data_IF_397846149089
#
_entry.id   IF_397846149089
#
_cell.length_a   1.000
_cell.length_b   1.000
_cell.length_c   1.000
_cell.angle_alpha   90.00
_cell.angle_beta   90.00
_cell.angle_gamma   90.00
#
_symmetry.space_group_name_H-M   'P 1'
#
loop_
_entity.id
_entity.type
_entity.pdbx_description
1 polymer ?
#
# COMPACT_ATOMS: atom_id res chain seq x y z
N UNK A 1 7.63 -11.74 8.13
CA UNK A 1 5.90 -11.89 7.93
C UNK A 1 5.55 -12.87 9.18
N UNK A 2 5.92 -14.06 8.97
CA UNK A 2 5.00 -14.67 10.35
C UNK A 2 5.24 -14.65 12.04
N UNK A 3 6.24 -13.56 11.42
CA UNK A 3 6.59 -13.47 13.09
C UNK A 3 5.30 -12.24 13.73
N UNK A 4 4.89 -11.27 12.43
CA UNK A 4 3.70 -10.21 12.79
C UNK A 4 2.50 -11.09 12.91
N UNK A 5 2.16 -11.74 12.08
CA UNK A 5 1.00 -12.94 12.50
C UNK A 5 0.97 -13.40 13.89
N UNK A 6 2.09 -13.71 14.20
CA UNK A 6 2.42 -14.18 15.88
C UNK A 6 1.58 -13.43 17.06
N UNK A 7 2.35 -12.32 16.59
CA UNK A 7 2.40 -11.10 17.36
C UNK A 7 0.89 -10.69 17.60
N UNK A 8 0.09 -10.87 16.14
CA UNK A 8 -1.40 -10.42 16.43
C UNK A 8 -1.96 -11.37 17.27
N UNK A 9 -1.90 -12.79 17.39
CA UNK A 9 -2.48 -13.75 17.75
C UNK A 9 -2.32 -13.77 19.24
N UNK A 10 -1.15 -13.43 19.37
CA UNK A 10 -0.50 -13.03 20.85
C UNK A 10 -1.38 -11.56 21.46
N UNK A 11 -1.35 -10.78 20.78
CA UNK A 11 -1.76 -9.37 21.04
C UNK A 11 -3.66 -9.05 20.70
N UNK A 12 -3.93 -10.10 20.40
CA UNK A 12 -5.54 -10.71 20.38
C UNK A 12 -5.93 -11.41 21.85
N UNK A 13 -4.99 -12.26 22.53
CA UNK A 13 -5.25 -13.07 23.58
C UNK A 13 -5.08 -12.16 24.79
N UNK A 14 -3.64 -11.24 24.50
CA UNK A 14 -3.57 -10.23 25.40
C UNK A 14 -4.55 -9.01 25.74
N UNK A 15 -5.23 -8.85 24.73
CA UNK A 15 -6.16 -7.32 24.34
C UNK A 15 -6.89 -6.69 25.29
N UNK A 16 -7.23 -7.63 26.53
CA UNK A 16 -7.89 -6.65 27.51
C UNK A 16 -6.70 -6.27 28.82
N UNK A 17 -5.32 -6.18 28.80
CA UNK A 17 -4.43 -5.76 29.52
C UNK A 17 -3.57 -4.77 28.39
N UNK A 18 -3.77 -4.98 26.99
CA UNK A 18 -2.47 -3.94 26.23
C UNK A 18 -3.50 -2.41 25.70
N UNK A 19 -3.27 -1.39 26.38
CA UNK A 19 -4.20 -0.23 25.81
C UNK A 19 -3.97 -0.25 24.25
N UNK A 20 -4.56 0.76 23.90
CA UNK A 20 -4.11 0.78 22.04
C UNK A 20 -4.08 -0.52 21.44
N UNK A 21 -4.70 -1.62 21.96
CA UNK A 21 -4.79 -2.73 21.08
C UNK A 21 -5.64 -2.90 19.98
N UNK A 22 -6.94 -2.15 19.18
CA UNK A 22 -6.88 -2.04 18.24
C UNK A 22 -6.17 -1.90 17.33
N UNK A 23 -5.33 -0.28 17.25
CA UNK A 23 -4.99 0.25 16.78
C UNK A 23 -4.25 -0.35 16.27
N UNK A 24 -2.90 -1.47 17.06
CA UNK A 24 -1.98 -2.40 17.36
C UNK A 24 -2.96 -3.75 16.39
N UNK A 25 -3.03 -3.98 16.59
CA UNK A 25 -3.77 -4.94 15.84
C UNK A 25 -3.76 -5.16 14.10
N UNK A 26 -4.31 -3.83 13.80
CA UNK A 26 -4.70 -3.19 12.49
C UNK A 26 -3.48 -2.72 12.19
N UNK A 27 -2.16 -2.29 12.78
CA UNK A 27 -1.20 -1.84 12.11
C UNK A 27 -0.12 -3.29 12.07
N UNK A 28 -0.29 -4.27 12.96
CA UNK A 28 0.46 -5.19 13.17
C UNK A 28 0.24 -5.85 11.55
N UNK A 29 -1.35 -6.05 11.47
CA UNK A 29 -1.58 -6.50 10.23
C UNK A 29 -1.33 -5.96 8.88
N UNK A 30 -1.77 -4.78 8.78
CA UNK A 30 -1.36 -3.77 7.92
C UNK A 30 0.04 -3.01 7.49
N UNK A 31 1.10 -3.01 8.27
CA UNK A 31 2.18 -2.39 8.38
C UNK A 31 3.29 -4.05 8.51
N UNK A 32 2.78 -4.79 9.72
CA UNK A 32 3.48 -5.86 9.61
C UNK A 32 3.52 -7.07 8.59
N UNK A 33 2.55 -7.79 8.56
CA UNK A 33 2.09 -8.69 7.64
C UNK A 33 1.81 -8.36 6.21
N UNK A 34 1.16 -7.64 5.91
CA UNK A 34 0.22 -7.52 4.61
C UNK A 34 1.81 -6.57 3.93
N UNK A 35 2.10 -5.25 4.65
CA UNK A 35 3.15 -4.33 3.72
C UNK A 35 4.79 -4.76 3.29
N UNK A 36 4.97 -5.95 4.53
CA UNK A 36 6.39 -7.02 3.90
C UNK A 36 5.77 -7.78 2.47
N UNK A 37 4.37 -8.48 2.48
CA UNK A 37 4.37 -9.46 1.50
C UNK A 37 4.00 -8.39 0.05
N UNK A 38 3.18 -7.41 0.08
CA UNK A 38 3.16 -6.11 -0.98
C UNK A 38 4.50 -5.84 -1.23
N UNK A 39 5.33 -5.73 -0.37
CA UNK A 39 6.83 -5.38 -1.35
C UNK A 39 7.69 -6.55 -1.99
N UNK A 40 7.58 -7.43 -0.92
CA UNK A 40 8.41 -8.67 -1.52
C UNK A 40 7.80 -9.68 -2.89
N UNK A 41 5.94 -9.45 -2.86
CA UNK A 41 5.63 -9.94 -3.78
C UNK A 41 5.17 -9.37 -5.13
N UNK A 42 5.84 -7.89 -5.14
CA UNK A 42 5.32 -7.16 -6.43
C UNK A 42 6.43 -6.47 -6.71
N UNK A 43 7.60 -6.81 -6.21
CA UNK A 43 9.21 -6.92 -6.61
C UNK A 43 9.06 -8.32 -7.18
N UNK A 44 8.93 -9.60 -6.99
CA UNK A 44 8.76 -10.83 -7.46
C UNK A 44 7.97 -10.66 -9.00
N UNK A 45 6.90 -10.34 -8.72
CA UNK A 45 5.85 -9.99 -10.61
C UNK A 45 6.59 -9.21 -10.78
N UNK A 46 6.79 -7.88 -10.72
CA UNK A 46 7.90 -7.20 -11.40
C UNK A 46 8.92 -7.88 -12.13
N UNK A 47 9.36 -8.43 -11.51
CA UNK A 47 10.67 -9.10 -12.55
C UNK A 47 10.26 -10.16 -13.65
N UNK A 48 9.38 -11.13 -12.64
CA UNK A 48 8.24 -12.04 -13.62
C UNK A 48 7.77 -11.61 -14.86
N UNK A 49 7.09 -10.25 -14.88
CA UNK A 49 5.97 -9.54 -16.09
C UNK A 49 7.09 -9.14 -17.14
N UNK A 50 8.14 -8.34 -16.50
CA UNK A 50 9.04 -7.64 -17.43
C UNK A 50 10.51 -8.51 -17.78
N UNK A 51 9.94 -10.05 -17.66
CA UNK A 51 11.00 -11.17 -17.77
C UNK A 51 12.44 -10.40 -17.87
N UNK A 52 12.53 -9.39 -16.54
CA UNK A 52 13.77 -9.10 -16.35
C UNK A 52 14.17 -9.31 -14.80
N UNK A 53 15.08 -10.42 -15.00
CA UNK A 53 15.68 -10.08 -13.05
C UNK A 53 16.61 -9.00 -12.69
N UNK A 54 16.35 -8.45 -11.60
CA UNK A 54 17.48 -8.17 -10.76
C UNK A 54 18.59 -8.69 -10.73
N UNK A 55 19.93 -8.22 -10.87
CA UNK A 55 20.89 -8.85 -10.52
C UNK A 55 21.64 -9.24 -9.35
N UNK A 56 21.91 -10.38 -8.49
CA UNK A 56 22.03 -11.09 -7.45
C UNK A 56 23.24 -9.69 -6.26
N UNK A 57 23.52 -8.60 -6.80
CA UNK A 57 24.27 -7.79 -6.34
C UNK A 57 23.20 -6.83 -5.65
N UNK A 58 22.03 -6.58 -6.04
CA UNK A 58 20.82 -5.51 -5.78
C UNK A 58 20.20 -6.38 -4.41
N UNK A 59 20.45 -7.97 -4.47
CA UNK A 59 19.39 -8.33 -2.79
C UNK A 59 20.13 -7.75 -1.74
N UNK A 60 21.15 -7.75 -1.36
CA UNK A 60 22.02 -6.74 -0.09
C UNK A 60 20.93 -5.72 0.17
N UNK A 61 19.97 -4.82 -1.01
CA UNK A 61 19.46 -3.62 -0.94
C UNK A 61 18.10 -3.82 -0.78
N UNK A 62 17.73 -4.98 -1.36
CA UNK A 62 16.25 -5.13 -1.05
C UNK A 62 16.12 -5.90 0.38
N UNK A 63 17.34 -6.62 0.74
CA UNK A 63 17.06 -7.30 2.07
C UNK A 63 16.70 -5.80 3.19
N UNK A 64 17.49 -4.91 2.79
CA UNK A 64 18.21 -3.64 3.75
C UNK A 64 17.00 -2.80 3.58
N UNK A 65 16.12 -2.63 2.83
CA UNK A 65 14.87 -2.22 2.74
C UNK A 65 13.67 -2.98 3.64
N UNK A 66 13.52 -3.96 3.48
CA UNK A 66 12.52 -5.24 4.13
C UNK A 66 13.20 -5.14 5.79
N UNK A 67 14.35 -4.90 6.02
CA UNK A 67 14.75 -4.29 7.81
C UNK A 67 14.92 -3.00 7.77
N UNK A 68 15.02 -1.91 7.03
CA UNK A 68 13.99 -0.51 7.45
C UNK A 68 12.77 -0.47 7.61
N UNK A 69 12.24 -0.93 6.92
CA UNK A 69 10.39 -1.43 6.79
C UNK A 69 10.07 -1.38 8.33
N UNK A 70 10.63 -2.90 8.75
CA UNK A 70 10.22 -3.80 10.07
C UNK A 70 10.82 -2.60 11.63
N UNK A 71 11.91 -2.03 11.09
CA UNK A 71 12.64 -1.00 12.26
C UNK A 71 11.47 0.56 12.70
N UNK A 72 10.66 0.83 11.31
CA UNK A 72 10.30 2.18 11.39
C UNK A 72 8.72 1.45 11.45
N UNK A 73 8.08 0.41 11.04
CA UNK A 73 7.07 -0.61 11.94
C UNK A 73 7.07 -0.79 13.61
N UNK A 74 8.29 -1.22 13.83
CA UNK A 74 8.33 -0.94 15.12
C UNK A 74 8.81 0.00 16.14
N UNK A 75 9.01 1.35 16.02
CA UNK A 75 9.39 2.51 16.26
C UNK A 75 7.88 3.08 16.01
N UNK A 76 7.19 2.51 15.17
CA UNK A 76 5.91 3.63 14.98
C UNK A 76 4.72 2.89 16.16
N UNK A 77 4.99 1.55 16.54
CA UNK A 77 4.49 0.79 18.12
C UNK A 77 5.12 1.17 19.06
N UNK A 78 6.06 1.32 19.18
CA UNK A 78 6.32 1.65 20.68
C UNK A 78 6.15 3.05 20.36
N UNK A 79 6.02 4.37 19.71
CA UNK A 79 5.49 5.31 19.89
C UNK A 79 4.16 5.43 20.24
N UNK A 80 3.62 4.69 19.75
CA UNK A 80 2.33 4.92 19.52
C UNK A 80 1.79 3.83 21.27
N UNK A 81 2.31 2.92 21.59
CA UNK A 81 2.05 2.16 22.90
C UNK A 81 2.39 3.08 24.17
N UNK A 82 3.21 4.56 23.69
CA UNK A 82 2.89 5.27 24.79
C UNK A 82 2.45 6.69 24.21
N UNK A 83 1.97 6.99 23.29
CA UNK A 83 1.26 7.98 23.09
C UNK A 83 -0.32 7.61 23.66
N UNK A 84 -0.56 7.47 24.57
CA UNK A 84 -1.77 7.61 25.50
C UNK A 84 -2.24 8.84 26.05
N UNK A 85 -3.22 9.44 25.69
CA UNK A 85 -3.80 10.57 25.70
C UNK A 85 -4.41 10.58 27.53
N UNK A 86 -5.19 9.24 27.89
CA UNK A 86 -5.19 8.75 29.38
C UNK A 86 -4.09 9.21 30.29
N UNK A 87 -2.64 8.62 29.62
CA UNK A 87 -1.44 8.71 30.81
C UNK A 87 -0.80 10.08 30.18
N UNK A 88 -1.22 11.54 29.94
CA UNK A 88 -0.56 12.13 29.19
C UNK A 88 0.01 12.07 27.90
N UNK A 89 -0.17 12.49 27.11
CA UNK A 89 0.65 12.78 26.22
C UNK A 89 2.19 12.68 25.68
N UNK A 90 2.51 12.09 25.40
CA UNK A 90 4.52 12.44 25.66
C UNK A 90 4.95 12.86 24.43
N UNK A 91 5.11 14.04 24.28
CA UNK A 91 6.01 14.42 23.33
C UNK A 91 6.78 13.90 22.19
N UNK A 92 7.81 13.19 23.35
CA UNK A 92 8.60 12.07 22.65
C UNK A 92 8.25 10.62 21.84
N UNK A 93 6.73 10.16 22.45
CA UNK A 93 6.14 9.39 21.74
C UNK A 93 5.82 10.05 20.36
N UNK A 94 5.50 10.82 19.98
CA UNK A 94 5.04 11.41 18.78
C UNK A 94 6.34 11.88 17.72
N UNK A 95 6.85 11.99 18.16
CA UNK A 95 8.33 12.54 17.51
C UNK A 95 9.07 10.77 17.21
N UNK A 96 9.13 9.92 18.04
CA UNK A 96 9.37 8.29 17.49
C UNK A 96 8.32 7.67 16.78
N UNK A 97 6.65 7.91 16.54
CA UNK A 97 6.03 7.67 15.60
C UNK A 97 6.47 8.32 14.64
N UNK A 98 6.77 9.59 14.15
CA UNK A 98 6.96 10.37 13.25
C UNK A 98 8.27 9.86 12.34
N UNK A 99 9.05 9.53 13.37
CA UNK A 99 10.55 8.89 12.94
C UNK A 99 10.18 7.74 12.15
N UNK A 100 9.58 6.65 12.70
CA UNK A 100 9.11 5.34 12.30
C UNK A 100 8.24 5.34 10.92
N UNK A 101 7.49 6.88 10.76
CA UNK A 101 6.56 6.54 9.62
C UNK A 101 7.63 7.21 8.24
N UNK A 102 8.41 8.18 8.82
CA UNK A 102 9.47 8.83 7.53
C UNK A 102 10.01 7.44 7.23
N UNK A 103 10.77 6.58 8.02
CA UNK A 103 11.71 5.34 7.51
C UNK A 103 10.47 4.25 6.41
N UNK A 104 9.70 4.17 7.10
CA UNK A 104 8.66 3.28 6.39
C UNK A 104 8.20 3.68 4.97
N UNK A 105 8.01 5.14 5.06
CA UNK A 105 7.77 6.18 3.73
C UNK A 105 9.04 6.30 3.03
N UNK A 106 10.14 6.37 3.43
CA UNK A 106 11.27 6.01 2.54
C UNK A 106 11.81 4.75 2.12
N UNK A 107 11.28 4.39 2.79
CA UNK A 107 11.84 2.54 2.66
C UNK A 107 11.36 2.14 1.19
N UNK A 108 9.24 2.49 1.11
CA UNK A 108 8.88 2.23 0.25
C UNK A 108 8.87 3.31 -1.44
N UNK A 109 9.29 4.63 -0.81
CA UNK A 109 9.29 5.06 -1.90
C UNK A 109 10.42 4.84 -2.76
N UNK A 110 11.87 4.32 -2.13
CA UNK A 110 13.04 3.87 -3.00
C UNK A 110 12.45 2.56 -3.69
N UNK A 111 11.32 1.31 -3.14
CA UNK A 111 10.44 0.44 -3.26
C UNK A 111 10.24 1.21 -5.10
N UNK A 112 9.20 1.95 -4.78
CA UNK A 112 8.86 2.14 -5.75
C UNK A 112 9.74 2.47 -6.99
N UNK A 113 11.03 3.60 -6.68
CA UNK A 113 11.68 4.16 -7.49
C UNK A 113 12.51 2.82 -8.21
N UNK A 114 12.64 1.72 -7.26
CA UNK A 114 13.30 0.20 -8.53
C UNK A 114 12.10 -0.12 -9.25
N UNK A 115 10.99 -0.28 -8.92
CA UNK A 115 9.82 -0.84 -10.32
C UNK A 115 9.51 0.15 -11.00
N UNK A 116 9.57 1.49 -11.23
CA UNK A 116 9.83 2.66 -12.02
C UNK A 116 11.11 2.34 -12.76
N UNK A 117 12.51 1.93 -12.28
CA UNK A 117 13.58 1.97 -12.88
C UNK A 117 13.56 0.33 -13.55
N UNK A 118 12.79 -0.47 -13.35
CA UNK A 118 12.77 -1.80 -14.36
C UNK A 118 11.87 -1.80 -15.30
N UNK A 119 10.45 -1.22 -14.62
CA UNK A 119 9.39 -0.65 -16.00
C UNK A 119 10.12 0.34 -17.17
N UNK A 120 10.50 1.24 -16.87
CA UNK A 120 11.39 2.14 -17.55
C UNK A 120 12.70 1.31 -18.50
N UNK A 121 12.97 0.54 -18.08
CA UNK A 121 14.40 0.00 -18.85
C UNK A 121 13.72 -1.31 -19.68
N UNK A 122 12.68 -2.03 -18.99
CA UNK A 122 11.95 -3.09 -20.17
C UNK A 122 11.06 -2.42 -21.12
N UNK A 123 10.43 -0.97 -20.45
CA UNK A 123 10.02 -0.08 -22.21
C UNK A 123 10.99 -0.21 -23.52
N UNK A 124 11.88 0.77 -22.95
CA UNK A 124 13.16 1.11 -23.64
C UNK A 124 13.91 0.26 -24.70
N UNK A 125 13.62 -1.59 -23.45
CA UNK A 125 14.36 -2.66 -24.15
C UNK A 125 13.64 -3.13 -25.52
N UNK A 126 12.20 -3.06 -25.53
CA UNK A 126 10.93 -3.38 -26.34
C UNK A 126 11.27 -2.55 -27.31
N UNK A 127 11.27 -1.10 -27.14
CA UNK A 127 11.20 -0.15 -28.16
C UNK A 127 12.36 -0.31 -29.26
N UNK A 128 13.62 -0.71 -28.52
CA UNK A 128 14.71 -0.94 -29.66
C UNK A 128 14.89 -1.77 -30.32
N UNK A 129 13.85 -3.11 -29.95
CA UNK A 129 14.44 -4.27 -30.02
C UNK A 129 12.94 -4.35 -31.02
N UNK A 130 12.47 -3.46 -30.88
CA UNK A 130 10.89 -3.07 -32.19
C UNK A 130 9.92 -4.08 -31.80
N UNK A 131 9.92 -4.76 -30.25
CA UNK A 131 8.62 -5.48 -30.12
C UNK A 131 7.84 -4.76 -29.07
N UNK A 132 7.39 -5.64 -28.26
CA UNK A 132 5.64 -5.26 -27.50
C UNK A 132 6.49 -5.67 -26.18
N UNK A 133 5.87 -4.80 -25.23
CA UNK A 133 5.72 -5.62 -23.76
C UNK A 133 4.84 -6.49 -23.53
N UNK A 134 5.21 -7.96 -22.78
CA UNK A 134 4.56 -8.87 -22.75
C UNK A 134 2.87 -7.63 -22.06
N UNK A 135 1.63 -9.01 -22.19
CA UNK A 135 0.58 -8.89 -22.00
C UNK A 135 0.58 -8.35 -19.97
N UNK A 136 1.06 -8.56 -19.34
CA UNK A 136 1.08 -8.38 -18.16
C UNK A 136 2.20 -7.78 -17.52
N UNK A 137 2.79 -6.65 -18.36
CA UNK A 137 3.86 -5.35 -18.16
C UNK A 137 3.04 -4.71 -17.60
N UNK A 138 1.61 -4.20 -17.87
CA UNK A 138 0.88 -3.08 -17.64
C UNK A 138 0.53 -3.67 -16.18
N UNK A 139 0.14 -4.71 -15.89
CA UNK A 139 0.23 -4.37 -14.38
C UNK A 139 1.16 -3.85 -13.55
N UNK A 140 2.53 -4.21 -13.55
CA UNK A 140 3.57 -3.37 -12.65
C UNK A 140 2.93 -2.30 -12.30
N UNK A 141 2.16 -1.19 -13.41
CA UNK A 141 2.10 0.55 -13.25
C UNK A 141 1.08 0.07 -11.73
N UNK A 142 0.52 -0.94 -11.63
CA UNK A 142 -0.71 -0.78 -10.66
C UNK A 142 0.20 -0.71 -9.10
N UNK A 143 1.36 -1.98 -9.21
CA UNK A 143 2.45 -1.92 -8.13
C UNK A 143 3.70 -0.26 -7.81
N UNK A 144 3.44 -0.04 -8.95
CA UNK A 144 4.08 1.50 -8.86
C UNK A 144 3.34 2.37 -8.52
N UNK A 145 1.87 2.92 -8.90
CA UNK A 145 1.10 3.37 -8.77
C UNK A 145 0.78 3.22 -6.67
N UNK A 146 0.39 2.00 -6.55
CA UNK A 146 -0.02 1.90 -4.15
C UNK A 146 1.64 2.20 -4.14
N UNK A 147 2.96 1.73 -4.22
CA UNK A 147 3.96 1.91 -3.72
C UNK A 147 4.30 3.50 -3.83
N UNK A 148 4.04 4.67 -4.74
CA UNK A 148 4.12 5.75 -5.00
C UNK A 148 3.11 6.24 -3.73
N UNK A 149 1.65 5.98 -3.55
CA UNK A 149 0.74 6.31 -3.09
C UNK A 149 0.80 6.17 -1.02
N UNK A 150 1.85 5.19 -0.77
CA UNK A 150 2.17 4.71 0.80
C UNK A 150 2.93 5.77 1.05
N UNK A 151 4.24 6.32 0.65
CA UNK A 151 4.63 7.58 1.47
C UNK A 151 3.74 8.66 1.80
N UNK A 152 2.62 9.05 1.23
CA UNK A 152 1.35 9.49 1.14
C UNK A 152 0.83 9.78 2.88
N UNK A 153 0.45 8.08 2.60
CA UNK A 153 -0.34 7.79 3.95
C UNK A 153 0.58 7.62 4.95
N UNK A 154 1.62 7.01 4.82
CA UNK A 154 2.51 7.11 5.88
C UNK A 154 2.50 8.72 6.91
N UNK A 155 2.62 9.70 5.72
CA UNK A 155 2.98 11.01 6.27
C UNK A 155 1.70 11.54 6.94
N UNK A 156 0.51 11.05 6.23
CA UNK A 156 -0.92 11.15 7.19
C UNK A 156 -0.97 10.69 8.53
N UNK A 157 -0.43 9.32 8.46
CA UNK A 157 -0.06 8.82 10.06
C UNK A 157 0.51 9.33 10.56
N UNK A 158 1.90 9.89 10.31
CA UNK A 158 2.56 10.29 11.41
C UNK A 158 1.70 12.08 11.90
N UNK A 159 1.31 12.76 10.70
CA UNK A 159 0.57 13.83 11.33
C UNK A 159 -0.76 13.31 12.32
N UNK A 160 -1.41 12.45 11.90
CA UNK A 160 -2.33 11.90 13.02
C UNK A 160 -2.16 11.68 14.39
N UNK A 161 -0.66 11.03 14.52
CA UNK A 161 0.34 10.48 16.07
C UNK A 161 0.22 12.39 16.72
N UNK A 162 -0.15 13.35 16.08
CA UNK A 162 -0.11 14.62 17.04
C UNK A 162 -1.30 15.16 16.94
N UNK A 163 -1.88 15.71 18.19
CA UNK A 163 -2.63 17.01 18.28
C UNK A 163 -3.04 18.23 17.17
N UNK A 164 -4.37 17.69 16.87
CA UNK A 164 -5.03 18.17 15.70
C UNK A 164 -6.46 18.60 16.57
N UNK A 165 -6.73 20.11 15.74
CA UNK A 165 -7.26 20.66 16.09
C UNK A 165 -8.52 20.96 15.26
N UNK A 166 -9.64 20.66 15.81
CA UNK A 166 -11.21 21.04 15.40
C UNK A 166 -11.51 19.29 14.66
N UNK A 167 -12.04 19.56 13.60
CA UNK A 167 -12.22 18.48 13.17
C UNK A 167 -10.97 17.51 11.57
N UNK A 168 -9.73 17.92 11.83
CA UNK A 168 -9.01 17.35 11.07
C UNK A 168 -8.69 15.86 11.32
N UNK A 169 -8.43 16.09 13.15
CA UNK A 169 -8.59 14.46 13.43
C UNK A 169 -9.06 13.30 12.38
N UNK A 170 -11.08 13.62 12.79
CA UNK A 170 -11.32 12.85 11.80
C UNK A 170 -11.24 12.68 10.20
N UNK A 171 -10.95 14.08 9.72
CA UNK A 171 -10.86 14.04 8.51
C UNK A 171 -9.55 13.22 7.72
N UNK A 172 -8.57 13.29 8.55
CA UNK A 172 -7.27 13.02 8.04
C UNK A 172 -7.37 11.68 8.42
N UNK A 173 -8.23 10.95 9.57
CA UNK A 173 -8.10 9.33 9.42
C UNK A 173 -8.98 8.72 8.52
N UNK A 174 -9.95 9.69 7.86
CA UNK A 174 -10.67 8.99 6.54
C UNK A 174 -9.45 9.01 5.92
N UNK A 175 -8.84 9.85 5.56
CA UNK A 175 -7.77 9.80 3.95
C UNK A 175 -6.74 9.10 4.63
N UNK A 176 -6.09 8.92 5.58
CA UNK A 176 -5.18 7.64 5.58
C UNK A 176 -5.71 6.82 5.50
N UNK A 177 -6.62 5.97 5.99
CA UNK A 177 -7.61 5.08 5.20
C UNK A 177 -7.71 4.81 3.99
N UNK A 178 -8.35 5.60 3.56
CA UNK A 178 -8.58 5.66 2.19
C UNK A 178 -7.07 5.61 1.11
N UNK A 179 -6.10 5.98 1.31
CA UNK A 179 -4.97 6.05 0.98
C UNK A 179 -4.35 5.02 0.97
N UNK A 180 -3.48 4.61 2.40
CA UNK A 180 -3.27 2.98 2.68
C UNK A 180 -4.23 1.94 1.87
N UNK A 181 -5.78 1.88 2.06
CA UNK A 181 -6.67 0.77 2.12
C UNK A 181 -6.92 0.78 0.75
N UNK A 182 -7.42 1.48 -0.21
CA UNK A 182 -8.15 1.71 -1.02
C UNK A 182 -6.58 1.97 -2.71
N UNK A 183 -5.85 2.63 -1.85
CA UNK A 183 -4.71 3.25 -2.51
C UNK A 183 -3.75 2.07 -2.43
N UNK A 184 -3.14 2.05 -1.74
CA UNK A 184 -1.64 0.94 -0.97
C UNK A 184 -2.04 -0.36 -1.60
N UNK A 185 -3.15 -1.18 -0.48
CA UNK A 185 -3.21 -2.32 -0.56
C UNK A 185 -4.32 -2.84 -1.99
N UNK A 186 -5.06 -1.84 -2.45
CA UNK A 186 -6.32 -2.31 -3.30
C UNK A 186 -5.64 -1.93 -4.57
N UNK A 187 -5.06 -1.56 -4.56
CA UNK A 187 -4.44 -1.22 -6.08
C UNK A 187 -3.41 -2.29 -6.46
N UNK A 188 -2.66 -2.67 -5.42
CA UNK A 188 -1.73 -3.88 -5.18
C UNK A 188 -2.59 -5.30 -5.36
N UNK A 189 -3.76 -5.06 -4.61
CA UNK A 189 -4.73 -6.22 -4.79
C UNK A 189 -5.59 -6.47 -6.34
N UNK A 190 -5.63 -5.54 -6.42
CA UNK A 190 -6.37 -5.22 -8.24
C UNK A 190 -5.39 -5.42 -9.23
N UNK A 191 -4.12 -5.32 -8.88
CA UNK A 191 -3.26 -5.74 -10.13
C UNK A 191 -2.88 -7.82 -10.12
N UNK A 192 -2.80 -7.85 -8.32
CA UNK A 192 -2.40 -9.06 -8.62
C UNK A 192 -3.52 -10.09 -8.83
N UNK A 193 -4.47 -10.17 -8.11
CA UNK A 193 -5.92 -10.37 -8.61
C UNK A 193 -6.46 -10.78 -10.36
N UNK A 194 -5.90 -9.94 -11.28
CA UNK A 194 -5.69 -9.79 -12.43
C UNK A 194 -5.72 -11.23 -12.97
N UNK A 195 -4.24 -11.42 -12.31
CA UNK A 195 -3.22 -12.94 -13.09
C UNK A 195 -3.91 -13.62 -12.32
N UNK A 196 -3.98 -14.01 -10.98
CA UNK A 196 -4.46 -14.76 -9.64
C UNK A 196 -5.51 -15.77 -9.84
N UNK A 197 -6.49 -15.18 -10.25
CA UNK A 197 -7.61 -15.32 -10.33
C UNK A 197 -8.10 -16.11 -11.29
N UNK A 198 -7.60 -15.56 -12.55
CA UNK A 198 -7.82 -16.91 -13.64
C UNK A 198 -6.91 -17.94 -13.54
N UNK A 199 -5.38 -17.52 -13.03
CA UNK A 199 -4.68 -18.30 -13.03
C UNK A 199 -5.27 -19.98 -12.31
N UNK A 200 -5.86 -19.31 -11.13
CA UNK A 200 -6.45 -20.32 -10.14
C UNK A 200 -7.90 -21.47 -10.13
N UNK A 201 -8.29 -20.62 -11.92
CA UNK A 201 -9.57 -21.59 -12.10
C UNK A 201 -9.36 -21.82 -13.48
N UNK A 202 -7.12 -21.76 -14.14
CA UNK A 202 -7.08 -22.13 -15.11
C UNK A 202 -7.68 -21.41 -16.30
N UNK A 203 -8.04 -20.60 -16.57
CA UNK A 203 -8.99 -19.98 -17.63
C UNK A 203 -7.89 -18.70 -18.16
N UNK A 204 -8.57 -18.82 -18.99
CA UNK A 204 -7.58 -17.45 -20.05
C UNK A 204 -8.57 -16.72 -20.17
N UNK A 205 -7.59 -14.90 -19.76
CA UNK A 205 -8.28 -13.91 -19.76
C UNK A 205 -7.83 -12.99 -20.97
N UNK A 206 -8.81 -12.57 -22.08
CA UNK A 206 -8.68 -12.08 -22.91
C UNK A 206 -8.71 -10.36 -22.98
N UNK A 207 -9.63 -9.99 -22.05
CA UNK A 207 -9.87 -8.94 -22.28
C UNK A 207 -9.69 -7.26 -21.23
N UNK A 208 -8.84 -8.04 -20.39
CA UNK A 208 -8.08 -7.09 -19.56
C UNK A 208 -8.05 -5.56 -19.57
N UNK A 209 -8.14 -4.57 -19.33
CA UNK A 209 -7.70 -3.05 -19.65
C UNK A 209 -6.79 -2.10 -18.36
N UNK A 210 -6.06 -2.33 -18.28
CA UNK A 210 -5.35 -2.51 -17.16
C UNK A 210 -5.32 -1.08 -16.41
N UNK A 211 -4.99 0.37 -18.22
CA UNK A 211 -4.76 1.41 -18.27
C UNK A 211 -6.16 2.00 -17.18
N UNK A 212 -7.49 1.84 -17.94
CA UNK A 212 -8.64 2.54 -17.89
C UNK A 212 -9.25 1.80 -16.25
N UNK A 213 -8.58 0.45 -16.06
CA UNK A 213 -9.05 0.12 -14.47
C UNK A 213 -8.49 1.11 -13.45
N UNK A 214 -7.16 1.17 -13.37
CA UNK A 214 -5.72 2.28 -12.85
C UNK A 214 -6.15 3.51 -12.51
N UNK A 215 -6.93 4.20 -13.65
CA UNK A 215 -6.98 5.21 -13.82
C UNK A 215 -8.24 5.90 -13.12
N UNK A 216 -9.91 5.28 -13.02
CA UNK A 216 -10.89 4.74 -12.40
C UNK A 216 -10.59 4.39 -11.01
N UNK A 217 -9.48 3.80 -10.42
CA UNK A 217 -9.00 3.55 -9.31
C UNK A 217 -8.47 4.96 -8.25
N UNK A 218 -7.67 5.48 -9.39
CA UNK A 218 -6.96 6.48 -8.92
C UNK A 218 -7.90 7.91 -8.95
N UNK A 219 -8.53 8.41 -9.89
CA UNK A 219 -9.58 8.99 -9.61
C UNK A 219 -10.21 8.71 -8.50
N UNK A 220 -11.08 8.10 -8.40
CA UNK A 220 -11.71 7.98 -7.16
C UNK A 220 -10.85 7.82 -5.74
N UNK A 221 -9.96 7.58 -5.45
CA UNK A 221 -9.01 8.22 -4.82
C UNK A 221 -8.98 9.45 -4.62
N UNK A 222 -8.51 10.09 -5.54
CA UNK A 222 -8.36 11.39 -5.54
C UNK A 222 -9.79 12.32 -5.50
N UNK A 223 -10.94 11.73 -5.54
CA UNK A 223 -12.16 12.56 -5.56
C UNK A 223 -12.63 12.30 -4.34
N UNK A 224 -12.25 11.07 -3.20
CA UNK A 224 -12.43 10.77 -2.19
C UNK A 224 -11.83 11.60 -1.00
N UNK A 225 -10.25 11.59 -1.65
CA UNK A 225 -9.40 12.75 -0.91
C UNK A 225 -9.54 14.13 -0.73
N UNK A 226 -9.94 14.73 -2.06
CA UNK A 226 -10.74 15.99 -2.03
C UNK A 226 -12.07 16.40 -1.17
N UNK A 227 -12.94 15.15 -1.03
CA UNK A 227 -14.03 15.44 -0.43
C UNK A 227 -13.90 15.28 0.82
N UNK A 228 -12.84 14.25 1.20
CA UNK A 228 -12.27 14.37 2.48
C UNK A 228 -11.91 15.74 3.34
N UNK A 229 -10.75 16.09 2.68
CA UNK A 229 -10.07 17.61 3.19
C UNK A 229 -10.98 18.59 3.49
N UNK A 230 -12.05 18.76 2.05
CA UNK A 230 -13.08 19.81 2.30
C UNK A 230 -14.08 19.61 3.17
N UNK A 231 -14.29 18.57 3.71
CA UNK A 231 -15.58 18.32 4.17
C UNK A 231 -16.69 17.98 3.62
N UNK A 232 -16.70 17.94 2.09
CA UNK A 232 -18.06 17.86 1.13
C UNK A 232 -18.31 16.23 1.06
N UNK A 233 -19.11 15.36 1.71
CA UNK A 233 -19.60 13.78 2.21
C UNK A 233 -19.74 13.33 0.92
N UNK A 234 -20.46 14.22 -0.10
CA UNK A 234 -21.14 13.97 -1.49
C UNK A 234 -20.10 13.92 -2.30
N UNK A 235 -18.82 14.03 -2.52
CA UNK A 235 -17.50 13.99 -2.99
C UNK A 235 -16.70 12.55 -2.52
N UNK A 236 -16.59 12.24 -1.29
CA UNK A 236 -16.47 11.25 -0.66
C UNK A 236 -17.37 9.95 -1.33
N UNK A 237 -18.53 10.01 -1.86
CA UNK A 237 -19.70 9.54 -1.99
C UNK A 237 -18.94 8.86 -3.76
N UNK A 238 -18.81 10.06 -4.16
CA UNK A 238 -18.46 9.86 -5.64
C UNK A 238 -17.59 9.57 -5.68
N UNK A 239 -16.29 9.55 -5.18
CA UNK A 239 -15.00 8.83 -5.28
C UNK A 239 -15.48 7.80 -4.64
N UNK A 240 -16.11 6.83 -3.87
CA UNK A 240 -16.11 5.51 -3.66
C UNK A 240 -17.11 4.86 -4.74
N UNK A 241 -17.81 5.54 -5.71
CA UNK A 241 -18.77 4.88 -6.60
C UNK A 241 -17.84 4.91 -7.96
N UNK A 242 -16.92 6.06 -8.44
CA UNK A 242 -15.56 5.95 -9.12
C UNK A 242 -14.78 4.46 -8.88
N UNK A 243 -13.96 4.03 -7.73
CA UNK A 243 -13.25 3.47 -7.18
C UNK A 243 -14.00 2.11 -7.56
N UNK A 244 -15.37 1.76 -7.10
CA UNK A 244 -15.78 0.73 -7.81
C UNK A 244 -15.97 0.53 -8.90
N UNK A 245 -16.50 1.62 -10.04
CA UNK A 245 -16.21 1.14 -10.98
C UNK A 245 -14.97 0.98 -11.51
N UNK A 246 -13.80 0.99 -11.10
CA UNK A 246 -12.58 0.30 -11.14
C UNK A 246 -12.41 -1.10 -10.98
N UNK A 247 -13.08 -1.13 -10.11
CA UNK A 247 -13.18 -2.95 -9.99
C UNK A 247 -13.84 -3.23 -10.16
N UNK A 248 -15.35 -3.00 -10.80
CA UNK A 248 -16.08 -3.49 -11.94
C UNK A 248 -15.11 -3.72 -13.47
N UNK A 249 -14.43 -3.12 -13.44
CA UNK A 249 -13.68 -3.02 -14.70
C UNK A 249 -12.52 -3.59 -14.79
N UNK A 250 -11.82 -4.18 -13.03
CA UNK A 250 -10.92 -5.00 -13.14
C UNK A 250 -11.73 -7.00 -13.29
N UNK A 251 -13.22 -7.44 -12.52
CA UNK A 251 -13.51 -8.37 -12.38
C UNK A 251 -14.49 -8.15 -14.05
N UNK A 252 -14.39 -7.38 -15.16
CA UNK A 252 -15.50 -8.23 -15.67
C UNK A 252 -14.48 -9.21 -17.05
N UNK A 253 -13.64 -9.52 -16.94
CA UNK A 253 -12.88 -10.15 -17.50
C UNK A 253 -12.99 -11.81 -16.37
N UNK A 254 -13.67 -11.66 -15.70
CA UNK A 254 -13.84 -13.23 -15.21
C UNK A 254 -14.92 -13.20 -15.45
N UNK A 255 -16.28 -12.97 -15.52
CA UNK A 255 -17.47 -13.11 -15.53
C UNK A 255 -17.62 -14.00 -16.61
N UNK A 256 -16.90 -14.23 -17.01
CA UNK A 256 -16.93 -15.57 -18.33
C UNK A 256 -16.27 -17.11 -17.94
N UNK A 257 -15.71 -17.11 -16.87
CA UNK A 257 -15.01 -17.94 -16.35
C UNK A 257 -15.93 -18.91 -15.21
#
# INVERSE_FOLDING_TARGET
>A
MSLWLAAIIVLALAHPFVPNNRWMMVHFFTLGALMNSIMVWSQHFTEKFLHQRLPDSSRPRQVALIYALNVGVILCVIGQAFNDAARGAQEWAWIVVTVGAVIVGVAVAIHAISLISQWVKARRGAAKSGSELGDYAAIVMFYIAASLILPIGAGLGATLAHPLPGTWHDRLIVMHMAVNVLGFVGLTAAGTLTILFPAIWRARVSSFRPVPTLAAMLAGILVLSIGTISGRFELVGIGMVIYGAGWILCARPWAGI
#
